data_IF_624904710797
#
_entry.id   IF_624904710797
#
_cell.length_a   1.000
_cell.length_b   1.000
_cell.length_c   1.000
_cell.angle_alpha   90.00
_cell.angle_beta   90.00
_cell.angle_gamma   90.00
#
_symmetry.space_group_name_H-M   'P 1'
#
loop_
_entity.id
_entity.type
_entity.pdbx_description
1 polymer ?
#
# COMPACT_ATOMS: atom_id res chain seq x y z
N UNK A 1 21.58 -3.46 8.14
CA UNK A 1 21.19 -2.07 6.82
C UNK A 1 19.85 -2.08 6.03
N UNK A 2 18.75 -2.36 7.18
CA UNK A 2 17.55 -2.63 6.69
C UNK A 2 16.62 -1.52 7.63
N UNK A 3 15.78 -0.34 6.80
CA UNK A 3 15.43 0.83 6.96
C UNK A 3 15.16 1.92 6.34
N UNK A 4 15.85 1.98 4.92
CA UNK A 4 15.58 2.76 3.79
C UNK A 4 14.53 1.97 2.94
N UNK A 5 14.99 0.47 2.56
CA UNK A 5 13.67 -0.58 1.77
C UNK A 5 12.22 -0.26 2.16
N UNK A 6 12.17 -0.72 3.63
CA UNK A 6 11.04 -1.30 4.13
C UNK A 6 10.06 0.14 4.07
N UNK A 7 10.25 1.70 4.61
CA UNK A 7 9.80 2.74 4.55
C UNK A 7 9.24 3.25 2.87
N UNK A 8 9.95 3.23 1.82
CA UNK A 8 9.86 3.25 0.58
C UNK A 8 9.29 2.27 0.44
N UNK A 9 8.92 0.56 0.08
CA UNK A 9 8.34 -0.09 0.23
C UNK A 9 6.97 0.22 0.38
N UNK A 10 6.51 0.42 1.31
CA UNK A 10 4.86 1.10 2.19
C UNK A 10 4.44 2.27 1.28
N UNK A 11 5.27 2.71 0.91
CA UNK A 11 5.55 4.11 0.27
C UNK A 11 4.63 4.34 -1.00
N UNK A 12 5.45 3.21 -1.85
CA UNK A 12 5.48 2.62 -2.85
C UNK A 12 3.71 1.68 -3.08
N UNK A 13 3.74 0.98 -2.71
CA UNK A 13 2.47 0.20 -2.19
C UNK A 13 1.22 1.11 -2.49
N UNK A 14 1.34 1.64 -1.28
CA UNK A 14 -0.31 3.15 -1.21
C UNK A 14 -0.05 3.50 -2.97
N UNK A 15 0.79 4.17 -2.86
CA UNK A 15 1.37 4.76 -4.27
C UNK A 15 0.30 4.16 -5.59
N UNK A 16 1.41 2.78 -5.50
CA UNK A 16 -0.01 1.90 -6.74
C UNK A 16 -1.60 1.59 -6.18
N UNK A 17 -1.25 1.14 -5.11
CA UNK A 17 -2.64 0.82 -4.60
C UNK A 17 -3.46 2.03 -5.38
N UNK A 18 -3.48 3.26 -4.84
CA UNK A 18 -4.66 4.42 -5.02
C UNK A 18 -4.25 4.99 -6.68
N UNK A 19 -3.43 4.45 -7.50
CA UNK A 19 -2.89 4.51 -8.49
C UNK A 19 -4.31 3.59 -9.68
N UNK A 20 -4.11 2.02 -9.10
CA UNK A 20 -4.77 0.83 -9.35
C UNK A 20 -6.56 1.50 -9.24
N UNK A 21 -6.96 1.93 -8.06
CA UNK A 21 -8.03 2.65 -7.52
C UNK A 21 -8.24 3.55 -8.29
N UNK A 22 -7.53 4.63 -9.27
CA UNK A 22 -8.44 5.84 -9.71
C UNK A 22 -8.05 5.14 -11.23
N UNK A 23 -7.00 4.79 -12.01
CA UNK A 23 -7.37 4.24 -13.02
C UNK A 23 -8.61 2.96 -13.51
N UNK A 24 -8.65 2.06 -12.51
CA UNK A 24 -10.04 1.61 -12.35
C UNK A 24 -11.26 2.44 -12.45
N UNK A 25 -11.56 2.96 -11.60
CA UNK A 25 -12.79 4.41 -11.37
C UNK A 25 -12.66 4.89 -12.53
N UNK A 26 -11.82 5.52 -13.45
CA UNK A 26 -11.78 6.00 -14.77
C UNK A 26 -11.87 5.30 -15.66
N UNK A 27 -11.16 4.19 -16.10
CA UNK A 27 -11.35 2.96 -16.99
C UNK A 27 -13.09 1.97 -16.90
N UNK A 28 -13.51 2.32 -15.88
CA UNK A 28 -14.84 1.67 -15.51
C UNK A 28 -14.69 0.33 -14.95
N UNK A 29 -13.37 -0.32 -14.93
CA UNK A 29 -12.65 -1.75 -14.52
C UNK A 29 -12.91 -1.66 -13.02
N UNK A 30 -13.94 -2.00 -12.18
CA UNK A 30 -14.46 -2.33 -10.63
C UNK A 30 -13.41 -3.26 -9.94
N UNK A 31 -12.56 -4.21 -10.72
CA UNK A 31 -12.33 -5.33 -10.25
C UNK A 31 -10.60 -4.54 -10.02
N UNK A 32 -10.22 -3.89 -10.76
CA UNK A 32 -8.68 -3.13 -10.55
C UNK A 32 -9.10 -1.97 -9.83
N UNK A 33 -10.54 -1.18 -9.49
CA UNK A 33 -10.56 -0.30 -8.38
C UNK A 33 -10.67 -0.93 -7.12
N UNK A 34 -10.96 -1.99 -6.60
CA UNK A 34 -11.17 -3.00 -5.73
C UNK A 34 -10.17 -3.44 -5.26
N UNK A 35 -8.92 -3.91 -6.31
CA UNK A 35 -7.37 -4.45 -5.62
C UNK A 35 -6.94 -3.25 -5.56
N UNK A 36 -6.93 -1.88 -6.04
CA UNK A 36 -6.02 -0.64 -5.48
C UNK A 36 -6.38 -0.36 -4.38
N UNK A 37 -7.92 -0.31 -3.47
CA UNK A 37 -8.38 0.04 -2.37
C UNK A 37 -7.88 -1.32 -1.58
N UNK A 38 -8.12 -2.42 -1.90
CA UNK A 38 -7.53 -3.78 -1.08
C UNK A 38 -6.24 -3.44 -0.60
N UNK A 39 -5.23 -3.47 -1.30
CA UNK A 39 -3.84 -2.89 -1.39
C UNK A 39 -3.39 -2.10 -0.85
N UNK A 40 -4.23 -0.57 -1.02
CA UNK A 40 -3.92 0.33 -0.14
C UNK A 40 -4.23 -0.06 1.32
N UNK A 41 -5.24 -0.32 1.60
CA UNK A 41 -5.67 -0.99 2.92
C UNK A 41 -4.46 -2.29 3.59
N UNK A 42 -4.30 -3.23 2.93
CA UNK A 42 -3.29 -4.32 3.22
C UNK A 42 -1.78 -3.42 3.71
N UNK A 43 -1.58 -2.26 3.09
CA UNK A 43 -0.34 -1.52 3.15
C UNK A 43 -0.14 -0.81 4.18
N UNK A 44 -1.26 -0.15 4.29
CA UNK A 44 -1.02 0.69 5.69
C UNK A 44 -0.83 0.05 6.85
N UNK A 45 -1.96 -1.08 6.84
CA UNK A 45 -1.90 -2.49 7.89
C UNK A 45 -0.85 -2.89 8.30
N UNK A 46 -0.52 -3.36 7.38
CA UNK A 46 1.11 -4.19 7.39
C UNK A 46 2.29 -2.78 7.78
N UNK A 47 2.42 -1.24 6.88
CA UNK A 47 3.14 -0.42 7.39
C UNK A 47 3.32 -0.51 9.35
N UNK A 48 1.76 0.18 9.64
CA UNK A 48 1.44 0.39 11.39
C UNK A 48 2.52 -0.72 11.67
N UNK A 49 1.77 -2.41 11.47
CA UNK A 49 2.64 -3.24 12.57
C UNK A 49 3.90 -3.50 12.08
N UNK A 50 4.37 -3.56 11.10
CA UNK A 50 6.09 -3.11 10.59
C UNK A 50 6.55 -2.03 11.80
N UNK A 51 5.82 -0.74 11.59
CA UNK A 51 6.53 0.14 12.52
C UNK A 51 6.45 0.19 14.36
N UNK A 52 5.50 -0.50 14.71
CA UNK A 52 5.00 -0.92 16.39
C UNK A 52 6.06 -2.82 16.34
N UNK A 53 6.35 -3.42 15.51
CA UNK A 53 7.23 -3.98 15.69
C UNK A 53 8.66 -3.83 15.67
N UNK A 54 9.04 -2.90 14.91
CA UNK A 54 10.27 -1.99 14.30
C UNK A 54 10.78 -0.88 16.09
N UNK A 55 9.63 -0.83 16.53
CA UNK A 55 9.78 -0.20 17.65
C UNK A 55 10.12 -0.38 19.15
N UNK A 56 9.54 -1.96 18.86
CA UNK A 56 9.75 -3.05 19.93
C UNK A 56 11.33 -3.77 20.03
N UNK A 57 11.73 -3.61 18.94
CA UNK A 57 12.79 -4.70 18.71
C UNK A 57 14.18 -2.80 19.07
#
# INVERSE_FOLDING_TARGET
MSGIGDKIKGATNSAVGKTKEAIGKETGDSSLAAKGAAQDTKGKVQSTVGKVKDALD
#
